data_IF_217334785138
#
_entry.id   IF_217334785138
#
_cell.length_a   1.000
_cell.length_b   1.000
_cell.length_c   1.000
_cell.angle_alpha   90.00
_cell.angle_beta   90.00
_cell.angle_gamma   90.00
#
_symmetry.space_group_name_H-M   'P 1'
#
loop_
_entity.id
_entity.type
_entity.pdbx_description
1 polymer ?
#
# COMPACT_ATOMS: atom_id res chain seq x y z
N UNK A 1 -1.06 12.14 -8.56
CA UNK A 1 -2.70 12.37 -8.61
C UNK A 1 -3.36 12.49 -7.33
N UNK A 2 -4.80 12.26 -7.54
CA UNK A 2 -5.19 12.54 -5.79
C UNK A 2 -5.33 10.78 -5.29
N UNK A 3 -5.28 9.91 -6.12
CA UNK A 3 -5.06 8.31 -5.54
C UNK A 3 -3.91 8.34 -4.95
N UNK A 4 -2.51 9.05 -5.94
CA UNK A 4 -1.09 8.48 -5.01
C UNK A 4 -1.61 9.32 -3.47
N UNK A 5 -2.09 10.50 -3.11
CA UNK A 5 -2.44 11.05 -1.76
C UNK A 5 -2.82 9.68 -0.70
N UNK A 6 -4.09 9.64 -1.17
CA UNK A 6 -5.15 8.49 -0.25
C UNK A 6 -4.37 7.61 -0.27
N UNK A 7 -3.64 6.93 -1.18
CA UNK A 7 -2.95 5.62 -0.96
C UNK A 7 -1.32 6.06 0.51
N UNK A 8 -1.05 6.77 0.33
CA UNK A 8 -0.20 7.13 1.33
C UNK A 8 -0.91 7.72 2.38
N UNK A 9 -2.37 7.99 2.36
CA UNK A 9 -2.95 8.52 3.85
C UNK A 9 -3.42 7.00 4.60
N UNK A 10 -3.79 5.93 3.14
CA UNK A 10 -4.12 4.64 4.09
C UNK A 10 -3.02 3.37 4.65
N UNK A 11 -1.78 4.39 3.78
CA UNK A 11 -0.71 2.85 4.49
C UNK A 11 -0.41 3.79 5.86
N UNK A 12 -0.32 5.64 6.50
CA UNK A 12 -0.06 6.09 7.12
C UNK A 12 -1.26 5.09 8.28
N UNK A 13 -2.36 5.40 8.64
CA UNK A 13 -3.35 4.76 9.02
C UNK A 13 -3.25 3.37 9.49
N UNK A 14 -2.88 2.62 8.55
CA UNK A 14 -2.55 1.53 9.14
C UNK A 14 -1.37 1.44 10.37
N UNK A 15 -0.37 2.09 9.98
CA UNK A 15 0.68 1.94 11.00
C UNK A 15 0.42 2.56 12.32
N UNK A 16 -0.47 3.86 12.01
CA UNK A 16 -1.21 4.40 13.42
C UNK A 16 -1.68 3.23 14.63
N UNK A 17 -2.64 2.14 13.50
CA UNK A 17 -3.26 1.49 14.30
C UNK A 17 -2.52 0.53 15.20
N UNK A 18 -1.27 -0.19 14.34
CA UNK A 18 -0.45 -0.85 14.84
C UNK A 18 0.15 -0.34 15.97
N UNK A 19 0.54 0.73 16.10
CA UNK A 19 1.40 2.09 17.40
C UNK A 19 2.58 1.43 17.29
N UNK A 20 2.88 1.58 16.41
CA UNK A 20 4.74 1.22 16.10
C UNK A 20 5.44 2.61 15.06
N UNK A 21 5.50 3.62 16.72
CA UNK A 21 5.87 4.94 16.07
C UNK A 21 7.51 4.84 14.93
N UNK A 22 8.30 3.42 15.88
CA UNK A 22 9.84 3.61 14.86
C UNK A 22 9.46 3.63 13.68
N UNK A 23 8.54 2.10 13.30
CA UNK A 23 8.27 1.70 11.79
C UNK A 23 7.44 2.66 11.35
N UNK A 24 6.44 3.13 11.99
CA UNK A 24 5.89 4.38 10.89
C UNK A 24 6.36 5.35 10.59
N UNK A 25 7.59 6.08 11.24
CA UNK A 25 8.29 7.31 11.23
C UNK A 25 9.21 6.56 10.27
N UNK A 26 9.86 5.72 10.08
CA UNK A 26 10.92 4.88 9.46
C UNK A 26 10.79 4.78 7.74
N UNK A 27 8.70 4.68 7.75
CA UNK A 27 8.12 4.61 6.71
C UNK A 27 7.83 5.83 5.78
N UNK A 28 7.92 6.61 6.97
CA UNK A 28 7.50 8.41 6.50
C UNK A 28 8.50 9.01 6.06
N UNK A 29 9.61 8.79 6.09
CA UNK A 29 10.86 9.32 6.06
C UNK A 29 11.19 8.59 4.49
N UNK A 30 10.87 7.40 3.89
CA UNK A 30 11.39 6.94 3.05
C UNK A 30 10.66 7.27 1.41
N UNK A 31 9.86 8.10 1.57
CA UNK A 31 8.24 8.49 0.67
C UNK A 31 8.28 7.66 -0.38
N UNK A 32 8.29 6.18 0.47
CA UNK A 32 7.67 4.92 -0.85
C UNK A 32 6.81 5.50 -1.83
N UNK A 33 5.71 5.58 -1.41
CA UNK A 33 4.47 6.33 -2.27
C UNK A 33 5.20 7.11 -3.59
N UNK A 34 5.45 8.11 -2.90
CA UNK A 34 6.24 9.24 -3.82
C UNK A 34 6.95 8.33 -4.96
N UNK A 35 8.28 8.26 -4.26
CA UNK A 35 9.11 6.93 -5.53
C UNK A 35 8.05 5.64 -6.41
N UNK A 36 7.42 5.30 -5.71
CA UNK A 36 6.42 4.33 -6.38
C UNK A 36 5.60 5.01 -7.82
N UNK A 37 4.77 6.22 -7.34
CA UNK A 37 3.90 7.03 -8.29
C UNK A 37 5.12 7.63 -9.37
N UNK A 38 6.44 7.92 -9.02
CA UNK A 38 7.03 8.53 -9.92
C UNK A 38 7.66 7.79 -11.18
N UNK A 39 7.77 6.23 -10.56
CA UNK A 39 7.97 5.52 -11.92
C UNK A 39 7.02 4.77 -12.41
N UNK A 40 6.10 5.21 -11.99
CA UNK A 40 4.07 3.79 -12.26
C UNK A 40 3.30 5.06 -12.83
N UNK A 41 3.75 6.02 -13.76
CA UNK A 41 2.70 6.62 -14.67
C UNK A 41 1.39 6.30 -15.31
N UNK A 42 1.03 5.19 -15.30
CA UNK A 42 0.04 5.08 -15.71
C UNK A 42 -1.63 4.52 -14.70
N UNK A 43 -2.39 4.36 -15.20
CA UNK A 43 -3.66 4.50 -14.73
C UNK A 43 -3.99 2.72 -14.48
N UNK A 44 -3.77 1.95 -15.34
CA UNK A 44 -4.06 0.59 -14.85
C UNK A 44 -3.29 -0.08 -13.64
N UNK A 45 -2.17 0.42 -13.42
CA UNK A 45 -1.17 0.13 -11.64
C UNK A 45 -2.77 0.87 -10.61
N UNK A 46 -3.69 1.71 -10.88
CA UNK A 46 -4.69 1.89 -9.98
C UNK A 46 -5.45 1.57 -9.70
N UNK A 47 -5.82 0.69 -10.84
CA UNK A 47 -7.05 -0.15 -10.54
C UNK A 47 -6.97 -1.23 -10.14
N UNK A 48 -5.66 -2.21 -10.22
CA UNK A 48 -5.39 -3.35 -9.41
C UNK A 48 -5.23 -3.04 -8.20
N UNK A 49 -4.58 -1.77 -7.54
CA UNK A 49 -4.74 -1.58 -5.95
C UNK A 49 -5.79 -0.94 -5.55
N UNK A 50 -6.73 -0.93 -6.05
CA UNK A 50 -8.10 -0.06 -5.61
C UNK A 50 -8.54 -1.63 -5.30
N UNK A 51 -8.73 -2.98 -5.55
CA UNK A 51 -9.42 -4.36 -5.59
C UNK A 51 -8.22 -4.90 -4.01
N UNK A 52 -7.36 -4.61 -4.31
CA UNK A 52 -6.40 -4.99 -3.29
C UNK A 52 -6.80 -3.89 -1.86
N UNK A 53 -6.81 -2.94 -2.05
CA UNK A 53 -7.44 -1.90 -0.82
C UNK A 53 -8.77 -2.67 -0.35
N UNK A 54 -9.44 -3.13 -1.23
CA UNK A 54 -10.87 -3.58 -0.82
C UNK A 54 -10.79 -4.33 0.05
N UNK A 55 -9.71 -5.55 -0.54
CA UNK A 55 -9.60 -6.82 0.27
C UNK A 55 -9.30 -6.80 1.77
N UNK A 56 -8.23 -5.79 2.16
CA UNK A 56 -7.45 -5.38 3.27
C UNK A 56 -8.52 -4.49 4.23
N UNK A 57 -9.50 -3.49 3.50
CA UNK A 57 -10.29 -3.25 4.36
C UNK A 57 -11.50 -3.98 4.74
N UNK A 58 -11.65 -4.91 3.86
CA UNK A 58 -12.52 -6.14 3.98
C UNK A 58 -12.29 -7.14 5.29
N UNK A 59 -11.22 -7.32 5.21
CA UNK A 59 -10.35 -8.33 6.42
C UNK A 59 -10.48 -7.29 7.77
N UNK A 60 -9.99 -5.47 7.73
CA UNK A 60 -10.41 -5.27 8.69
C UNK A 60 -11.53 -4.95 9.17
N UNK A 61 -12.65 -4.88 8.33
CA UNK A 61 -13.94 -4.83 8.94
C UNK A 61 -14.51 -6.06 9.30
N UNK A 62 -13.98 -7.30 9.12
CA UNK A 62 -14.59 -8.39 9.12
C UNK A 62 -13.56 -8.39 11.02
N UNK A 63 -12.38 -7.91 11.63
CA UNK A 63 -11.70 -8.10 12.77
C UNK A 63 -11.05 -9.67 12.20
N UNK A 64 -10.40 -9.70 11.12
CA UNK A 64 -9.59 -11.07 10.88
C UNK A 64 -8.44 -10.45 10.66
N UNK A 65 -7.56 -10.76 11.62
CA UNK A 65 -5.97 -10.45 11.89
C UNK A 65 -5.44 -11.39 10.72
N UNK A 66 -5.47 -12.64 10.23
CA UNK A 66 -4.98 -13.33 9.75
C UNK A 66 -4.95 -12.87 7.81
N UNK A 67 -6.58 -12.76 7.58
CA UNK A 67 -7.03 -12.40 6.49
C UNK A 67 -6.05 -10.73 6.14
N UNK A 68 -6.14 -9.85 7.34
CA UNK A 68 -6.02 -8.91 6.85
C UNK A 68 -4.15 -8.76 6.68
N UNK A 69 -3.08 -9.78 7.19
CA UNK A 69 -2.03 -9.83 7.02
C UNK A 69 -1.75 -10.50 5.67
N UNK A 70 -2.27 -11.58 5.36
CA UNK A 70 -2.30 -12.34 4.08
C UNK A 70 -2.85 -11.21 2.58
N UNK A 71 -3.80 -10.45 3.04
CA UNK A 71 -4.11 -9.21 2.14
C UNK A 71 -3.20 -8.30 1.53
N UNK A 72 -2.08 -7.70 2.92
CA UNK A 72 -1.58 -6.09 3.21
C UNK A 72 -0.09 -7.46 1.98
N UNK A 73 0.26 -8.93 2.42
CA UNK A 73 1.36 -9.66 1.77
C UNK A 73 1.02 -9.61 0.60
N UNK A 74 -0.08 -9.80 -0.95
CA UNK A 74 -0.21 -10.04 -1.94
C UNK A 74 -0.24 -8.41 -2.23
N UNK A 75 -0.80 -7.47 -1.65
CA UNK A 75 -0.63 -6.20 -2.28
C UNK A 75 1.08 -5.99 -2.23
N UNK A 76 1.48 -5.51 -1.25
CA UNK A 76 2.76 -5.62 -1.31
C UNK A 76 3.85 -6.45 -2.72
N UNK A 77 3.96 -7.80 -2.64
CA UNK A 77 4.37 -8.65 -3.78
C UNK A 77 3.64 -7.87 -4.93
N UNK A 78 2.26 -7.95 -5.25
CA UNK A 78 1.77 -7.27 -6.81
C UNK A 78 2.46 -5.56 -7.03
N UNK A 79 2.63 -5.23 -5.73
CA UNK A 79 3.25 -3.55 -6.06
C UNK A 79 4.90 -3.90 -6.66
N UNK A 80 5.01 -4.36 -5.72
CA UNK A 80 7.10 -5.32 -6.27
C UNK A 80 7.06 -5.82 -7.97
N UNK A 81 5.99 -6.35 -8.06
CA UNK A 81 5.85 -7.21 -9.71
C UNK A 81 5.37 -5.96 -10.84
N UNK A 82 4.38 -5.43 -10.03
CA UNK A 82 4.28 -3.51 -11.31
C UNK A 82 5.52 -3.06 -11.44
N UNK A 83 6.45 -2.70 -10.26
CA UNK A 83 7.97 -1.77 -10.32
C UNK A 83 8.80 -2.56 -10.88
N UNK A 84 9.02 -4.23 -10.70
CA UNK A 84 10.00 -4.45 -11.27
C UNK A 84 10.43 -4.35 -12.66
N UNK A 85 9.40 -3.96 -13.59
CA UNK A 85 9.88 -3.54 -14.90
C UNK A 85 10.49 -2.12 -15.44
N UNK A 86 10.34 -0.98 -14.38
CA UNK A 86 10.93 0.30 -14.66
C UNK A 86 12.65 0.11 -14.06
N UNK A 87 13.00 -1.34 -13.76
CA UNK A 87 14.35 -1.48 -13.25
C UNK A 87 15.32 -2.29 -14.38
N UNK A 88 14.86 -2.96 -14.95
CA UNK A 88 15.08 -3.15 -16.75
C UNK A 88 15.14 -2.57 -18.19
#
# INVERSE_FOLDING_TARGET
SNFARQDAIFHDKIMEFAQNELIRETLNHQHTHFHIFRLMYHSRVTEEALDEHEAILAAFAAGDAHAAEKAMHVHIENSRDRLLPAFE
#
